data_IF_020221988548
#
_entry.id   IF_020221988548
#
_cell.length_a   1.000
_cell.length_b   1.000
_cell.length_c   1.000
_cell.angle_alpha   90.00
_cell.angle_beta   90.00
_cell.angle_gamma   90.00
#
_symmetry.space_group_name_H-M   'P 1'
#
loop_
_entity.id
_entity.type
_entity.pdbx_description
1 polymer ?
#
# COMPACT_ATOMS: atom_id res chain seq x y z
N UNK A 1 -1.37 17.08 41.94
CA UNK A 1 -2.73 15.56 41.50
C UNK A 1 -1.50 14.55 41.07
N UNK A 2 -1.36 13.66 41.19
CA UNK A 2 -0.94 12.59 40.41
C UNK A 2 -2.42 12.00 39.36
N UNK A 3 -1.98 13.03 37.98
CA UNK A 3 -2.56 12.37 37.31
C UNK A 3 -2.86 10.58 36.91
N UNK A 4 -3.78 10.16 36.86
CA UNK A 4 -4.48 8.79 37.61
C UNK A 4 -3.94 8.12 35.93
N UNK A 5 -2.90 7.04 36.30
CA UNK A 5 -2.46 6.40 34.84
C UNK A 5 -3.90 5.61 34.70
N UNK A 6 -3.66 6.34 32.70
CA UNK A 6 -4.70 5.96 32.47
C UNK A 6 -4.54 4.29 31.56
N UNK A 7 -5.74 3.78 31.43
CA UNK A 7 -5.62 2.59 30.33
C UNK A 7 -6.36 2.23 29.00
N UNK A 8 -5.94 1.77 27.63
CA UNK A 8 -6.79 1.33 26.97
C UNK A 8 -7.11 -0.15 27.28
N UNK A 9 -8.62 0.19 26.86
CA UNK A 9 -9.02 -1.38 26.38
C UNK A 9 -9.74 -2.04 25.64
N UNK A 10 -8.93 -2.72 24.62
CA UNK A 10 -9.17 -3.28 23.53
C UNK A 10 -10.08 -4.17 23.23
N UNK A 11 -10.91 -4.30 22.02
CA UNK A 11 -11.93 -5.31 21.65
C UNK A 11 -11.14 -6.87 22.18
N UNK A 12 -10.00 -7.20 21.91
CA UNK A 12 -9.39 -8.61 22.32
C UNK A 12 -8.49 -7.91 22.91
N UNK A 13 -7.85 -8.66 23.92
CA UNK A 13 -6.63 -8.72 24.60
C UNK A 13 -6.58 -8.01 26.34
N UNK A 14 -5.52 -7.76 26.85
CA UNK A 14 -5.67 -7.39 28.16
C UNK A 14 -5.46 -5.63 27.92
N UNK A 15 -5.70 -5.12 28.71
CA UNK A 15 -5.35 -3.87 29.31
C UNK A 15 -4.53 -2.99 29.08
N UNK A 16 -3.91 -2.33 28.32
CA UNK A 16 -2.48 -1.62 28.49
C UNK A 16 -2.45 -0.26 28.72
N UNK A 17 -1.65 0.42 29.52
CA UNK A 17 -1.45 1.66 29.41
C UNK A 17 -1.70 2.62 28.21
N UNK A 18 -2.42 3.14 28.52
CA UNK A 18 -2.80 4.69 27.53
C UNK A 18 -1.20 5.46 27.48
N UNK A 19 -1.66 5.99 26.22
CA UNK A 19 -0.25 7.06 26.05
C UNK A 19 1.34 6.40 25.70
N UNK A 20 1.32 5.06 25.96
CA UNK A 20 2.13 4.38 25.53
C UNK A 20 2.72 4.63 24.02
N UNK A 21 4.01 4.32 23.52
CA UNK A 21 4.82 4.58 22.60
C UNK A 21 3.99 3.67 21.14
N UNK A 22 3.14 2.68 21.72
CA UNK A 22 2.88 1.13 20.91
C UNK A 22 1.61 2.09 20.84
N UNK A 23 0.68 2.35 21.31
CA UNK A 23 -0.21 3.31 21.38
C UNK A 23 -0.60 4.23 20.40
N UNK A 24 0.28 5.13 20.31
CA UNK A 24 0.49 5.99 19.64
C UNK A 24 0.94 5.72 18.35
N UNK A 25 1.81 4.64 18.44
CA UNK A 25 2.18 4.38 16.90
C UNK A 25 0.87 3.86 16.15
N UNK A 26 0.21 2.74 16.70
CA UNK A 26 -1.58 2.44 16.18
C UNK A 26 -2.04 3.40 15.63
N UNK A 27 -2.28 4.51 16.62
CA UNK A 27 -3.27 5.76 15.99
C UNK A 27 -2.66 6.14 14.74
N UNK A 28 -1.48 6.46 14.84
CA UNK A 28 -0.90 6.91 13.30
C UNK A 28 -0.53 5.87 12.25
N UNK A 29 -0.48 4.70 12.64
CA UNK A 29 -0.61 3.99 11.53
C UNK A 29 -1.65 3.67 10.77
N UNK A 30 -3.30 3.75 11.61
CA UNK A 30 -4.44 3.65 11.06
C UNK A 30 -5.07 5.17 9.71
N UNK A 31 -4.34 6.00 11.20
CA UNK A 31 -4.49 7.58 9.97
C UNK A 31 -3.54 7.25 8.52
N UNK A 32 -2.21 6.64 8.35
CA UNK A 32 -1.90 6.81 7.50
C UNK A 32 -2.23 5.44 6.66
N UNK A 33 -3.15 4.77 6.87
CA UNK A 33 -3.78 3.72 6.15
C UNK A 33 -4.75 4.43 5.82
N UNK A 34 -5.48 4.88 6.21
CA UNK A 34 -7.12 5.92 5.66
C UNK A 34 -6.61 6.91 4.88
N UNK A 35 -5.58 7.28 4.71
CA UNK A 35 -4.90 8.70 4.34
C UNK A 35 -4.03 7.90 2.41
N UNK A 36 -4.09 6.63 2.72
CA UNK A 36 -3.51 5.75 1.21
C UNK A 36 -2.10 6.56 0.84
N UNK A 37 -1.04 7.21 1.58
CA UNK A 37 -0.35 8.08 1.08
C UNK A 37 1.01 7.51 2.31
N UNK A 38 2.40 7.45 1.77
CA UNK A 38 3.04 7.02 2.51
C UNK A 38 4.35 7.71 2.64
N UNK A 39 4.01 9.07 1.87
CA UNK A 39 5.18 10.18 2.23
C UNK A 39 5.07 11.18 3.73
N UNK A 40 6.59 11.89 3.39
CA UNK A 40 7.26 12.56 4.94
C UNK A 40 5.76 13.83 5.48
N UNK A 41 5.31 14.08 4.55
CA UNK A 41 4.06 15.37 5.19
C UNK A 41 2.88 14.45 5.43
N UNK A 42 2.56 13.13 5.11
CA UNK A 42 0.98 12.28 5.31
C UNK A 42 1.67 12.13 6.86
N UNK A 43 2.93 11.65 7.28
CA UNK A 43 3.58 11.40 8.36
C UNK A 43 3.56 12.19 9.58
N UNK A 44 4.02 13.07 8.50
CA UNK A 44 3.74 14.27 10.01
C UNK A 44 2.68 14.67 10.38
N UNK A 45 1.97 14.61 9.25
CA UNK A 45 0.42 14.86 9.88
C UNK A 45 -0.41 13.80 10.83
N UNK A 46 -0.28 12.49 10.27
CA UNK A 46 -0.61 11.13 10.93
C UNK A 46 0.20 11.35 12.99
N UNK A 47 1.31 11.87 12.55
CA UNK A 47 1.84 12.71 14.30
C UNK A 47 1.11 13.57 14.77
N UNK A 48 1.23 14.97 14.26
CA UNK A 48 0.42 15.78 14.59
C UNK A 48 -1.04 15.23 15.23
N UNK A 49 -2.30 14.68 14.00
CA UNK A 49 -3.33 14.05 14.38
C UNK A 49 -3.03 13.48 15.75
N UNK A 50 -1.96 12.18 16.02
CA UNK A 50 -2.13 11.17 17.13
C UNK A 50 -1.74 11.92 18.43
N UNK A 51 -0.75 13.15 18.52
CA UNK A 51 -0.53 13.84 19.28
C UNK A 51 -1.75 14.87 20.07
N UNK A 52 -2.48 15.05 19.06
CA UNK A 52 -3.37 15.96 19.59
C UNK A 52 -4.75 15.04 20.50
N UNK A 53 -4.71 13.89 19.34
CA UNK A 53 -6.00 12.75 19.98
C UNK A 53 -5.35 12.39 20.94
N UNK A 54 -4.35 11.97 21.37
CA UNK A 54 -3.92 11.49 22.95
C UNK A 54 -3.88 12.51 24.01
N UNK A 55 -3.34 13.97 23.68
CA UNK A 55 -4.16 15.02 24.48
C UNK A 55 -5.38 14.95 24.67
N UNK A 56 -6.20 15.29 23.99
CA UNK A 56 -7.30 15.11 24.16
C UNK A 56 -7.97 14.21 25.26
N UNK A 57 -7.83 12.99 25.35
CA UNK A 57 -7.83 11.87 25.84
C UNK A 57 -6.94 11.59 26.98
N UNK A 58 -5.72 12.57 27.15
CA UNK A 58 -5.32 12.71 28.49
C UNK A 58 -5.94 13.53 29.34
N UNK A 59 -6.99 14.64 28.76
CA UNK A 59 -6.91 15.65 29.39
C UNK A 59 -8.48 15.60 30.65
N UNK A 60 -9.24 14.11 30.03
CA UNK A 60 -10.24 13.75 30.69
C UNK A 60 -10.19 13.06 31.84
N UNK A 61 -11.36 12.78 32.28
CA UNK A 61 -10.57 12.12 34.20
C UNK A 61 -11.64 10.82 33.94
N UNK A 62 -11.51 10.44 32.35
CA UNK A 62 -11.75 8.90 32.63
C UNK A 62 -10.47 7.92 32.53
N UNK A 63 -10.65 6.81 33.36
CA UNK A 63 -9.65 6.03 33.64
C UNK A 63 -9.71 4.71 32.82
N UNK A 64 -10.36 4.75 32.05
CA UNK A 64 -10.49 3.09 31.15
C UNK A 64 -11.03 4.24 29.80
N UNK A 65 -9.83 4.16 28.73
CA UNK A 65 -9.92 4.68 27.56
C UNK A 65 -10.29 3.65 26.90
N UNK A 66 -11.47 3.95 25.71
CA UNK A 66 -12.10 2.98 24.48
C UNK A 66 -11.63 3.09 23.60
N UNK A 67 -11.74 1.58 22.50
CA UNK A 67 -11.60 2.25 21.18
C UNK A 67 -12.53 3.42 20.14
N UNK A 68 -13.92 3.33 20.75
CA UNK A 68 -14.57 4.41 20.51
C UNK A 68 -14.04 5.77 20.63
N UNK A 69 -13.64 6.02 22.31
CA UNK A 69 -12.86 7.30 22.23
C UNK A 69 -12.02 7.84 21.84
N UNK A 70 -10.95 6.59 21.28
CA UNK A 70 -9.63 6.76 20.31
C UNK A 70 -10.00 7.67 18.91
N UNK A 71 -11.48 6.58 18.33
CA UNK A 71 -11.91 6.85 17.26
C UNK A 71 -12.49 8.57 16.98
N UNK A 72 -13.58 8.74 18.37
CA UNK A 72 -13.86 10.32 18.30
C UNK A 72 -13.37 11.29 18.69
N UNK A 73 -11.94 11.41 19.17
CA UNK A 73 -11.16 11.94 19.55
C UNK A 73 -10.11 12.22 18.22
N UNK A 74 -9.50 11.33 17.67
CA UNK A 74 -8.90 11.31 16.23
C UNK A 74 -9.74 11.86 15.44
N UNK A 75 -11.11 11.98 15.03
CA UNK A 75 -12.26 12.42 14.29
C UNK A 75 -12.27 13.45 14.89
N UNK A 76 -12.73 13.91 15.79
CA UNK A 76 -12.39 15.61 16.03
C UNK A 76 -11.15 16.56 15.61
N UNK A 77 -9.80 15.51 16.04
CA UNK A 77 -8.58 16.31 15.64
C UNK A 77 -8.63 16.37 14.35
N UNK A 78 -9.13 15.79 13.29
CA UNK A 78 -9.15 15.51 11.60
C UNK A 78 -10.34 16.68 11.57
N UNK A 79 -11.61 16.76 12.09
CA UNK A 79 -11.98 17.94 11.93
C UNK A 79 -11.68 18.88 12.00
N UNK A 80 -11.15 19.68 13.28
CA UNK A 80 -10.69 20.57 13.37
C UNK A 80 -9.24 21.82 12.48
N UNK A 81 -8.68 20.27 11.68
CA UNK A 81 -8.05 20.91 10.37
C UNK A 81 -8.85 20.78 9.28
N UNK A 82 -10.17 20.83 9.41
CA UNK A 82 -10.80 20.38 8.24
C UNK A 82 -10.78 19.02 7.51
N UNK A 83 -9.85 18.24 7.73
CA UNK A 83 -10.12 17.21 7.03
C UNK A 83 -11.47 16.36 7.07
N UNK A 84 -12.26 16.39 6.62
CA UNK A 84 -13.52 16.23 6.80
C UNK A 84 -13.67 14.44 6.10
N UNK A 85 -13.60 14.32 5.06
CA UNK A 85 -13.25 13.65 4.39
C UNK A 85 -12.19 12.41 5.01
N UNK A 86 -11.37 12.61 5.44
CA UNK A 86 -10.31 11.81 6.25
C UNK A 86 -10.98 10.90 6.80
N UNK A 87 -11.94 12.00 7.61
CA UNK A 87 -12.15 11.71 8.97
C UNK A 87 -13.55 10.22 8.96
N UNK A 88 -14.09 10.54 7.62
CA UNK A 88 -15.59 9.87 7.08
C UNK A 88 -14.45 8.44 6.95
N UNK A 89 -13.39 8.65 5.99
CA UNK A 89 -12.97 7.40 5.68
C UNK A 89 -12.42 6.01 7.02
N UNK A 90 -11.90 7.44 7.95
CA UNK A 90 -11.07 6.61 8.93
C UNK A 90 -12.17 5.70 9.94
N UNK A 91 -13.35 6.08 10.17
CA UNK A 91 -14.33 6.13 10.84
C UNK A 91 -14.66 4.40 10.08
N UNK A 92 -15.39 4.48 8.37
CA UNK A 92 -15.42 3.27 7.82
C UNK A 92 -14.68 2.51 8.32
N UNK A 93 -13.08 3.01 7.81
CA UNK A 93 -12.70 2.14 8.16
C UNK A 93 -12.10 0.92 9.32
N UNK A 94 -12.57 1.86 10.63
CA UNK A 94 -12.58 2.01 11.75
C UNK A 94 -13.50 0.09 11.95
N UNK A 95 -14.65 0.81 11.62
CA UNK A 95 -15.85 0.50 11.53
C UNK A 95 -15.57 -1.44 11.19
N UNK A 96 -15.26 -1.17 9.98
CA UNK A 96 -15.05 -2.93 8.91
C UNK A 96 -13.76 -3.47 9.40
N UNK A 97 -12.89 -3.02 10.69
CA UNK A 97 -12.00 -3.80 10.80
C UNK A 97 -12.44 -4.30 12.23
N UNK A 98 -13.61 -3.17 12.97
CA UNK A 98 -14.57 -4.00 14.01
C UNK A 98 -15.12 -4.88 13.15
N UNK A 99 -16.17 -4.82 12.59
CA UNK A 99 -16.84 -6.00 11.96
C UNK A 99 -15.88 -7.24 11.72
N UNK A 100 -14.64 -7.47 11.68
CA UNK A 100 -13.80 -8.84 11.27
C UNK A 100 -13.65 -9.11 12.43
N UNK A 101 -12.96 -8.81 13.58
CA UNK A 101 -12.71 -8.81 14.72
C UNK A 101 -13.94 -9.07 15.67
N UNK A 102 -15.01 -8.73 15.42
CA UNK A 102 -16.18 -9.32 15.99
C UNK A 102 -16.77 -10.65 15.35
N UNK A 103 -16.36 -11.27 14.14
CA UNK A 103 -15.96 -12.28 13.09
C UNK A 103 -17.93 -12.13 12.43
N UNK A 104 -18.37 -10.68 12.39
CA UNK A 104 -19.70 -11.01 12.12
C UNK A 104 -19.29 -10.84 9.92
N UNK A 105 -18.23 -10.21 9.97
CA UNK A 105 -17.97 -10.83 8.70
C UNK A 105 -16.86 -11.11 8.48
N UNK A 106 -15.87 -12.49 7.49
CA UNK A 106 -14.99 -13.14 7.37
C UNK A 106 -13.14 -11.94 6.34
N UNK A 107 -12.49 -12.12 6.83
CA UNK A 107 -11.45 -10.91 6.54
C UNK A 107 -11.21 -10.80 5.58
N UNK A 108 -12.25 -11.55 3.91
CA UNK A 108 -11.91 -11.70 2.73
C UNK A 108 -12.77 -10.71 2.24
N UNK A 109 -13.92 -10.59 3.02
CA UNK A 109 -15.04 -9.61 2.46
C UNK A 109 -15.40 -8.17 2.92
N UNK A 110 -13.83 -7.65 3.67
CA UNK A 110 -13.32 -6.78 4.08
C UNK A 110 -12.38 -5.93 3.39
N UNK A 111 -12.38 -5.48 2.17
CA UNK A 111 -11.40 -4.80 1.74
C UNK A 111 -10.14 -3.77 2.77
N UNK A 112 -8.96 -3.85 2.56
CA UNK A 112 -8.18 -3.17 3.90
C UNK A 112 -8.00 -2.23 3.13
N UNK A 113 -6.66 -1.44 3.34
CA UNK A 113 -6.03 -0.73 2.61
C UNK A 113 -5.11 -0.55 1.45
N UNK A 114 -5.98 -2.09 0.84
CA UNK A 114 -5.28 -2.40 -0.40
C UNK A 114 -4.31 -2.96 -0.33
N UNK A 115 -3.12 -3.30 0.53
CA UNK A 115 -1.49 -3.61 0.69
C UNK A 115 -1.65 -5.03 0.81
N UNK A 116 -1.05 -5.87 -0.08
CA UNK A 116 -1.36 -7.29 -0.06
C UNK A 116 0.10 -7.84 1.03
N UNK A 117 -0.33 -7.47 2.28
CA UNK A 117 0.65 -8.07 3.57
C UNK A 117 1.05 -9.39 3.36
N UNK A 118 0.33 -10.15 2.88
CA UNK A 118 0.99 -11.46 2.56
C UNK A 118 2.41 -11.72 1.73
N UNK A 119 2.16 -11.09 0.35
CA UNK A 119 3.09 -10.86 -0.65
C UNK A 119 4.32 -9.90 0.04
N UNK A 120 3.68 -8.47 0.35
CA UNK A 120 4.53 -8.01 1.36
C UNK A 120 5.95 -8.36 2.21
N UNK A 121 5.42 -9.33 3.01
CA UNK A 121 5.75 -10.21 4.38
C UNK A 121 6.96 -10.96 3.43
N UNK A 122 5.84 -12.13 2.54
CA UNK A 122 7.15 -13.20 1.93
C UNK A 122 8.59 -11.91 0.97
N UNK A 123 8.40 -11.24 0.65
CA UNK A 123 9.20 -10.14 0.02
C UNK A 123 10.39 -9.91 1.10
N UNK A 124 9.52 -8.86 1.72
CA UNK A 124 10.57 -8.95 3.08
C UNK A 124 11.62 -9.74 3.78
N UNK A 125 10.68 -10.74 3.95
CA UNK A 125 11.58 -11.75 4.72
C UNK A 125 12.61 -12.42 3.65
N UNK A 126 12.48 -12.42 2.23
CA UNK A 126 13.20 -12.61 1.21
C UNK A 126 14.10 -11.91 1.54
N UNK A 127 14.10 -10.60 1.75
CA UNK A 127 15.18 -9.61 1.56
C UNK A 127 16.06 -9.81 2.96
N UNK A 128 15.37 -10.16 4.14
CA UNK A 128 16.08 -9.92 5.88
C UNK A 128 17.11 -11.09 5.59
N UNK A 129 16.81 -12.75 4.80
CA UNK A 129 17.91 -13.48 4.06
C UNK A 129 18.41 -13.41 3.65
N UNK A 130 18.12 -12.12 3.10
CA UNK A 130 19.80 -12.27 2.25
C UNK A 130 20.76 -10.49 2.60
N UNK A 131 20.14 -10.45 3.75
CA UNK A 131 20.56 -8.84 4.32
C UNK A 131 20.57 -7.78 3.08
N UNK A 132 19.60 -7.29 2.61
CA UNK A 132 19.45 -6.23 1.91
C UNK A 132 18.05 -5.65 1.91
N UNK A 133 17.28 -5.62 2.84
CA UNK A 133 16.25 -5.16 3.74
C UNK A 133 16.34 -4.06 4.52
N UNK A 134 17.85 -3.81 4.53
CA UNK A 134 17.85 -2.48 5.06
C UNK A 134 18.98 -1.79 4.19
N UNK A 135 18.78 -0.32 4.11
CA UNK A 135 20.46 0.64 3.24
C UNK A 135 21.33 -0.06 3.48
N UNK A 136 22.16 -0.39 5.04
CA UNK A 136 22.80 -0.74 5.43
C UNK A 136 23.49 -2.46 4.79
N UNK A 137 22.54 -3.09 4.99
CA UNK A 137 22.73 -4.86 4.58
C UNK A 137 22.96 -4.63 2.71
N UNK A 138 22.25 -3.37 2.34
CA UNK A 138 22.51 -3.63 0.92
C UNK A 138 24.00 -3.12 0.70
N UNK A 139 24.25 -2.22 1.24
CA UNK A 139 25.39 -1.40 1.10
C UNK A 139 26.81 -1.81 1.41
N UNK A 140 26.60 -3.01 2.14
CA UNK A 140 27.64 -4.41 2.53
C UNK A 140 27.56 -5.18 1.55
N UNK A 141 26.89 -5.00 0.87
CA UNK A 141 26.37 -5.82 -0.87
C UNK A 141 27.60 -5.45 -1.55
N UNK A 142 27.47 -4.00 -1.96
CA UNK A 142 28.15 -3.56 -2.68
C UNK A 142 29.76 -2.89 -2.55
N UNK A 143 29.84 -3.03 -1.01
CA UNK A 143 31.23 -2.88 -0.78
C UNK A 143 32.12 -4.28 -0.48
N UNK A 144 31.32 -5.58 -0.99
CA UNK A 144 32.31 -6.60 -0.25
C UNK A 144 32.11 -6.81 1.15
N UNK A 145 31.67 -6.69 2.04
CA UNK A 145 32.03 -6.89 3.87
C UNK A 145 31.34 -7.94 3.66
N UNK A 146 32.21 -8.43 4.65
CA UNK A 146 32.26 -10.17 5.10
C UNK A 146 32.53 -11.15 3.77
N UNK A 147 32.89 -11.00 2.72
CA UNK A 147 33.69 -11.19 1.57
C UNK A 147 32.19 -11.18 0.67
N UNK A 148 31.25 -10.78 0.85
CA UNK A 148 30.06 -11.18 -0.19
C UNK A 148 30.59 -10.21 -1.85
N UNK A 149 29.79 -10.89 -2.21
CA UNK A 149 29.35 -9.95 -3.65
C UNK A 149 27.82 -9.91 -4.18
N UNK A 150 28.08 -9.02 -4.29
CA UNK A 150 26.58 -8.18 -5.12
C UNK A 150 26.11 -9.21 -6.58
N UNK A 151 26.64 -9.34 -7.35
CA UNK A 151 26.71 -10.60 -8.18
C UNK A 151 25.74 -11.50 -7.50
N UNK A 152 26.16 -12.53 -6.72
CA UNK A 152 25.63 -13.27 -6.21
C UNK A 152 24.43 -12.82 -5.49
N UNK A 153 23.95 -11.61 -4.76
CA UNK A 153 22.37 -11.37 -4.80
C UNK A 153 21.82 -11.08 -5.96
N UNK A 154 22.49 -10.62 -6.94
CA UNK A 154 21.52 -9.92 -8.19
C UNK A 154 21.26 -11.33 -8.73
N UNK A 155 22.08 -12.04 -8.97
CA UNK A 155 21.45 -13.72 -9.31
C UNK A 155 20.56 -14.42 -8.60
N UNK A 156 20.53 -14.35 -7.20
CA UNK A 156 19.58 -14.61 -6.33
C UNK A 156 18.11 -14.39 -6.62
N UNK A 157 18.17 -12.49 -6.74
CA UNK A 157 17.34 -12.02 -7.09
C UNK A 157 16.12 -12.13 -8.48
N UNK A 158 17.38 -12.32 -9.52
CA UNK A 158 17.13 -13.01 -10.29
C UNK A 158 16.56 -14.67 -10.70
N UNK A 159 16.81 -15.38 -10.44
CA UNK A 159 16.34 -17.07 -10.29
C UNK A 159 14.71 -16.78 -9.51
N UNK A 160 14.74 -15.89 -8.05
CA UNK A 160 13.52 -15.44 -7.52
C UNK A 160 12.31 -15.13 -8.95
N UNK A 161 12.55 -14.20 -9.64
CA UNK A 161 11.97 -13.64 -10.89
C UNK A 161 11.99 -14.93 -11.59
N UNK A 162 12.52 -15.40 -11.81
CA UNK A 162 12.36 -16.36 -12.82
C UNK A 162 11.07 -17.44 -12.33
N UNK A 163 11.26 -18.28 -11.22
CA UNK A 163 10.78 -18.65 -10.55
C UNK A 163 8.69 -17.97 -10.35
N UNK A 164 9.67 -16.56 -10.41
CA UNK A 164 7.42 -16.22 -10.31
C UNK A 164 7.05 -16.42 -11.97
N UNK A 165 7.96 -15.97 -12.72
CA UNK A 165 7.63 -15.75 -14.12
C UNK A 165 7.58 -16.96 -14.95
N UNK A 166 7.70 -18.39 -14.19
CA UNK A 166 7.33 -19.33 -14.65
C UNK A 166 6.06 -20.50 -14.23
N UNK A 167 5.82 -19.73 -12.61
CA UNK A 167 4.51 -20.01 -12.21
C UNK A 167 3.77 -19.12 -12.89
N UNK A 168 3.62 -18.09 -13.56
CA UNK A 168 2.80 -17.49 -14.23
C UNK A 168 2.62 -17.81 -15.44
N UNK A 169 3.48 -18.27 -16.41
CA UNK A 169 3.61 -19.08 -17.57
C UNK A 169 2.89 -20.09 -17.66
N UNK A 170 3.24 -20.99 -16.46
CA UNK A 170 2.69 -22.52 -16.28
C UNK A 170 1.25 -22.46 -15.95
N UNK A 171 0.53 -21.53 -15.59
CA UNK A 171 -0.82 -21.02 -14.94
C UNK A 171 -1.57 -20.64 -16.30
N UNK A 172 -1.03 -19.99 -17.18
CA UNK A 172 -1.58 -19.44 -18.21
C UNK A 172 -1.49 -20.66 -19.67
N UNK A 173 -0.84 -21.73 -19.12
CA UNK A 173 -0.65 -22.77 -20.39
C UNK A 173 -1.58 -23.32 -19.79
N UNK A 174 -1.75 -23.79 -18.48
CA UNK A 174 -2.85 -24.82 -17.73
C UNK A 174 -4.18 -24.78 -17.83
N UNK A 175 -4.63 -23.30 -18.67
CA UNK A 175 -5.92 -22.43 -19.34
C UNK A 175 -6.55 -23.16 -20.56
N UNK A 176 -7.24 -23.89 -21.10
CA UNK A 176 -7.35 -24.02 -21.81
C UNK A 176 -8.33 -22.87 -22.89
N UNK A 177 -7.90 -22.66 -24.06
CA UNK A 177 -8.54 -20.90 -24.66
C UNK A 177 -8.00 -20.06 -24.19
N UNK A 178 -7.15 -19.65 -23.65
CA UNK A 178 -6.68 -18.17 -23.75
C UNK A 178 -5.55 -18.37 -24.44
N UNK A 179 -6.17 -16.64 -24.86
CA UNK A 179 -5.89 -16.09 -26.11
C UNK A 179 -5.31 -14.57 -26.20
N UNK A 180 -5.26 -14.70 -24.49
CA UNK A 180 -4.92 -13.22 -24.12
C UNK A 180 -4.29 -13.03 -23.26
N UNK A 181 -3.27 -12.11 -22.88
CA UNK A 181 -2.39 -12.18 -20.97
C UNK A 181 -2.78 -10.38 -21.49
N UNK A 182 -3.10 -10.24 -20.30
CA UNK A 182 -3.08 -8.68 -19.72
C UNK A 182 -2.43 -8.57 -18.02
N UNK A 183 -1.17 -7.67 -18.40
CA UNK A 183 -0.51 -7.05 -16.74
C UNK A 183 -0.75 -5.83 -16.88
N UNK A 184 -1.61 -5.53 -15.95
CA UNK A 184 -2.48 -4.73 -14.97
C UNK A 184 -1.31 -4.04 -13.72
N UNK A 185 -1.15 -2.49 -13.54
CA UNK A 185 -0.40 -2.29 -12.22
C UNK A 185 -0.80 -0.15 -12.80
N UNK A 186 0.35 -0.27 -11.51
CA UNK A 186 0.34 1.26 -11.66
C UNK A 186 1.78 1.55 -12.74
N UNK A 187 1.46 3.10 -12.78
CA UNK A 187 2.30 3.74 -14.18
C UNK A 187 4.28 3.02 -13.34
N UNK A 188 5.06 3.08 -14.19
CA UNK A 188 6.33 2.74 -13.51
C UNK A 188 6.68 1.62 -12.72
N UNK A 189 5.60 0.20 -12.63
CA UNK A 189 5.46 -1.06 -11.87
C UNK A 189 6.56 -1.85 -12.55
N UNK A 190 7.05 -1.48 -14.44
CA UNK A 190 7.92 -2.98 -14.68
C UNK A 190 6.30 -3.70 -15.76
N UNK A 191 5.33 -3.18 -15.92
CA UNK A 191 4.40 -3.78 -16.56
C UNK A 191 4.70 -4.24 -17.83
N UNK A 192 5.24 -3.42 -18.90
CA UNK A 192 5.85 -4.17 -20.00
C UNK A 192 7.31 -4.95 -20.10
N UNK A 193 8.45 -4.49 -18.95
CA UNK A 193 8.92 -5.92 -18.84
C UNK A 193 8.85 -6.90 -18.52
N UNK A 194 7.81 -7.06 -17.52
CA UNK A 194 6.60 -8.42 -16.81
C UNK A 194 6.14 -8.58 -18.30
N UNK A 195 5.64 -8.49 -18.73
CA UNK A 195 4.89 -8.84 -20.14
C UNK A 195 6.09 -9.11 -20.95
N UNK A 196 6.63 -8.67 -21.06
CA UNK A 196 7.79 -9.18 -22.05
C UNK A 196 8.65 -10.65 -21.92
N UNK A 197 8.82 -10.58 -20.42
CA UNK A 197 9.66 -11.77 -19.74
C UNK A 197 8.84 -13.07 -19.64
N UNK A 198 7.34 -12.82 -19.18
CA UNK A 198 6.41 -13.86 -19.02
C UNK A 198 6.26 -14.54 -20.57
N UNK A 199 6.15 -13.70 -21.36
CA UNK A 199 6.07 -13.94 -22.75
C UNK A 199 7.43 -14.53 -23.52
N UNK A 200 8.38 -13.99 -22.96
CA UNK A 200 9.32 -15.12 -23.71
C UNK A 200 9.76 -16.07 -23.05
N UNK A 201 9.67 -16.40 -21.12
CA UNK A 201 9.43 -17.13 -20.57
C UNK A 201 8.47 -18.55 -21.20
N UNK A 202 7.07 -18.20 -21.61
CA UNK A 202 5.79 -18.99 -22.50
C UNK A 202 6.86 -19.55 -23.65
N UNK A 203 7.11 -18.97 -24.28
CA UNK A 203 7.88 -18.96 -25.80
C UNK A 203 9.29 -20.24 -25.72
N UNK A 204 9.55 -19.93 -24.61
CA UNK A 204 10.81 -21.13 -24.19
C UNK A 204 10.19 -22.71 -23.27
N UNK A 205 9.02 -22.52 -22.72
CA UNK A 205 8.39 -23.35 -22.14
C UNK A 205 7.37 -24.21 -23.51
N UNK A 206 6.89 -23.51 -24.63
CA UNK A 206 6.25 -24.05 -25.18
C UNK A 206 7.45 -24.34 -26.69
N UNK A 207 8.77 -24.58 -27.06
CA UNK A 207 9.16 -24.21 -27.70
C UNK A 207 9.54 -23.52 -29.10
N UNK A 208 8.66 -22.35 -28.99
CA UNK A 208 8.90 -21.41 -29.82
C UNK A 208 7.05 -21.75 -30.60
N UNK A 209 6.03 -22.70 -30.26
CA UNK A 209 5.16 -22.65 -30.56
C UNK A 209 3.73 -21.77 -30.08
N UNK A 210 4.35 -21.02 -29.33
CA UNK A 210 3.08 -20.39 -28.83
C UNK A 210 3.66 -18.22 -28.86
N UNK A 211 3.72 -17.43 -29.82
CA UNK A 211 4.41 -16.32 -29.85
C UNK A 211 2.90 -15.09 -29.63
N UNK A 212 3.61 -14.12 -29.31
CA UNK A 212 2.75 -12.78 -28.59
C UNK A 212 2.95 -11.85 -29.11
N UNK A 213 1.71 -11.03 -29.33
CA UNK A 213 2.17 -9.41 -29.92
C UNK A 213 1.44 -8.57 -28.83
N UNK A 214 2.77 -7.90 -28.72
CA UNK A 214 2.24 -6.94 -27.45
C UNK A 214 1.56 -5.66 -27.98
N UNK A 215 0.53 -5.34 -27.16
CA UNK A 215 -0.64 -4.41 -27.18
C UNK A 215 -0.60 -3.12 -26.24
N UNK A 216 -0.22 -2.29 -26.78
CA UNK A 216 0.49 -0.86 -25.66
C UNK A 216 -0.77 -0.28 -25.51
N UNK A 217 -1.59 -0.31 -24.26
CA UNK A 217 -3.29 0.73 -24.38
C UNK A 217 -2.55 1.73 -24.33
N UNK A 218 -1.50 2.20 -24.16
CA UNK A 218 -0.86 3.56 -23.96
C UNK A 218 -0.61 4.10 -25.61
N UNK A 219 -0.57 3.36 -26.64
CA UNK A 219 -0.53 3.93 -27.95
C UNK A 219 -2.16 4.29 -28.55
N UNK A 220 -3.26 4.09 -27.80
CA UNK A 220 -4.70 4.13 -28.11
C UNK A 220 -5.15 5.59 -27.35
N UNK A 221 -4.11 6.69 -26.98
CA UNK A 221 -4.68 7.98 -25.80
C UNK A 221 -5.00 8.45 -27.12
N UNK A 222 -6.13 9.46 -26.57
CA UNK A 222 -6.29 10.79 -27.35
C UNK A 222 -5.47 11.94 -27.59
N UNK A 223 -5.45 12.70 -28.69
CA UNK A 223 -4.48 13.30 -29.04
C UNK A 223 -4.81 14.37 -28.10
N UNK A 224 -3.69 15.37 -27.47
CA UNK A 224 -4.26 16.28 -26.65
C UNK A 224 -4.98 17.41 -27.29
N UNK A 225 -5.97 17.78 -27.36
CA UNK A 225 -6.72 18.61 -27.71
C UNK A 225 -6.91 19.69 -26.53
N UNK A 226 -7.42 20.62 -26.68
CA UNK A 226 -7.70 22.12 -25.85
C UNK A 226 -9.04 21.61 -25.00
N UNK A 227 -9.94 20.75 -25.54
CA UNK A 227 -11.34 20.58 -24.43
C UNK A 227 -11.04 19.45 -23.83
N UNK A 228 -9.93 18.84 -23.38
CA UNK A 228 -9.64 17.87 -22.41
C UNK A 228 -9.24 18.22 -21.09
N UNK A 229 -8.84 19.50 -20.95
CA UNK A 229 -8.28 20.21 -20.15
C UNK A 229 -8.92 20.01 -19.03
N UNK A 230 -8.25 19.18 -18.06
CA UNK A 230 -8.55 19.75 -16.83
C UNK A 230 -7.74 20.40 -15.94
N UNK A 231 -8.51 21.15 -15.05
CA UNK A 231 -7.91 22.74 -14.31
C UNK A 231 -8.78 22.63 -12.78
N UNK A 232 -7.57 22.25 -11.73
CA UNK A 232 -7.74 22.39 -10.21
C UNK A 232 -6.28 22.96 -9.79
N UNK A 233 -6.61 23.21 -8.68
CA UNK A 233 -5.30 24.37 -7.46
C UNK A 233 -5.03 23.65 -6.68
N UNK A 234 -3.65 23.91 -6.96
CA UNK A 234 -2.52 23.47 -5.86
C UNK A 234 -1.82 24.25 -5.54
N UNK A 235 -1.81 24.83 -4.03
CA UNK A 235 -1.19 25.96 -3.40
C UNK A 235 -1.53 27.27 -3.87
N UNK A 236 -2.76 27.57 -4.04
CA UNK A 236 -3.20 28.79 -4.83
C UNK A 236 -3.07 28.92 -6.15
N UNK A 237 -2.23 27.85 -7.11
CA UNK A 237 -2.38 27.79 -8.23
C UNK A 237 -2.77 27.23 -9.01
N UNK A 238 -3.05 27.36 -10.51
CA UNK A 238 -3.96 26.97 -11.65
C UNK A 238 -2.98 25.42 -11.84
N UNK A 239 -3.68 24.12 -11.75
CA UNK A 239 -2.57 22.93 -12.44
C UNK A 239 -3.03 22.70 -13.32
N UNK A 240 -2.76 22.36 -14.80
CA UNK A 240 -3.35 21.80 -15.47
C UNK A 240 -3.13 20.72 -15.85
N UNK A 241 -4.01 19.71 -16.10
CA UNK A 241 -3.91 18.50 -16.17
C UNK A 241 -4.47 17.86 -17.50
N UNK A 242 -4.55 16.87 -17.94
CA UNK A 242 -4.99 16.55 -19.15
C UNK A 242 -5.39 14.80 -18.58
N UNK A 243 -6.51 14.54 -18.17
CA UNK A 243 -7.02 13.18 -17.62
C UNK A 243 -6.86 11.99 -17.93
N UNK A 244 -5.62 11.49 -18.78
CA UNK A 244 -5.19 10.45 -19.38
C UNK A 244 -5.84 8.92 -18.53
N UNK A 245 -6.54 8.71 -17.27
CA UNK A 245 -6.33 7.84 -16.35
C UNK A 245 -8.04 7.29 -16.09
N UNK A 246 -8.27 8.41 -17.02
CA UNK A 246 -10.18 7.22 -17.23
C UNK A 246 -9.96 6.53 -18.42
N UNK A 247 -11.44 5.64 -18.79
CA UNK A 247 -11.67 5.08 -19.38
C UNK A 247 -12.16 5.81 -20.78
N UNK A 248 -12.34 6.89 -21.13
CA UNK A 248 -12.93 7.84 -21.89
C UNK A 248 -11.50 8.39 -22.91
N UNK A 249 -10.39 8.34 -21.82
CA UNK A 249 -9.09 9.26 -22.78
C UNK A 249 -8.75 8.12 -23.12
N UNK A 250 -9.17 6.48 -23.59
CA UNK A 250 -8.41 6.25 -25.10
C UNK A 250 -9.43 6.24 -26.31
N UNK A 251 -9.14 5.74 -27.24
CA UNK A 251 -9.74 5.45 -28.58
C UNK A 251 -9.28 4.22 -29.29
N UNK A 252 -10.50 3.47 -29.11
CA UNK A 252 -9.50 1.72 -29.00
C UNK A 252 -10.86 1.67 -30.49
N UNK A 253 -11.31 1.79 -30.96
CA UNK A 253 -12.26 1.91 -31.86
C UNK A 253 -11.71 1.45 -33.20
#
# INVERSE_FOLDING_TARGET
MAVALKYFQPIKGEKVGFGRAPIKQAIADAIIRTEHTFYGPAMKRARDLTDSAVEALAGTEQEIVTREDVQNAVKQAMWKIGAYDLAEEYLLYGAGVELVERGLIRADQFTPDGVPREEVSKIYGWNEKHDCHTIKGLNGWFRGEGGRDVRELIRAAEEQKRVELEAAAQEFLGKQGMRMLIVCGPSSSGKTTTANRVCGTISELTHGNLTFRPLEVDMFFQPKTANQKYTYTVDGKPVYDWDYETPFAYDLA
#
